data_IF_771125100359
#
_entry.id   IF_771125100359
#
_cell.length_a   1.000
_cell.length_b   1.000
_cell.length_c   1.000
_cell.angle_alpha   90.00
_cell.angle_beta   90.00
_cell.angle_gamma   90.00
#
_symmetry.space_group_name_H-M   'P 1'
#
loop_
_entity.id
_entity.type
_entity.pdbx_description
1 polymer ?
#
# COMPACT_ATOMS: atom_id res chain seq x y z
N UNK A 1 26.35 10.27 7.75
CA UNK A 1 26.24 9.56 8.97
C UNK A 1 25.69 8.21 9.05
N UNK A 2 26.41 7.25 9.78
CA UNK A 2 26.09 5.99 9.36
C UNK A 2 24.67 6.01 10.17
N UNK A 3 23.80 5.35 9.69
CA UNK A 3 23.00 5.33 10.62
C UNK A 3 23.02 3.93 11.75
N UNK A 4 22.66 3.99 12.95
CA UNK A 4 23.05 3.23 13.78
C UNK A 4 21.66 2.57 14.14
N UNK A 5 21.71 1.37 13.50
CA UNK A 5 21.14 -0.06 13.74
C UNK A 5 20.48 0.15 15.23
N UNK A 6 19.83 0.70 15.38
CA UNK A 6 19.60 0.49 16.97
C UNK A 6 19.17 -1.06 17.15
N UNK A 7 19.39 -1.44 18.26
CA UNK A 7 19.07 -2.81 18.57
C UNK A 7 17.72 -3.08 19.00
N UNK A 8 17.04 -3.56 18.47
CA UNK A 8 15.69 -4.08 18.83
C UNK A 8 15.67 -3.84 20.09
N UNK A 9 14.56 -3.06 20.23
CA UNK A 9 13.61 -2.36 21.84
C UNK A 9 13.12 -3.76 22.28
N UNK A 10 12.86 -4.08 23.52
CA UNK A 10 12.24 -4.97 23.91
C UNK A 10 10.68 -4.80 23.45
N UNK A 11 9.84 -5.63 23.44
CA UNK A 11 8.20 -5.30 23.35
C UNK A 11 7.77 -4.83 24.91
N UNK A 12 6.75 -4.15 24.52
CA UNK A 12 5.53 -3.43 24.66
C UNK A 12 5.43 -4.39 26.15
N UNK A 13 5.43 -4.25 27.19
CA UNK A 13 5.08 -5.06 28.52
C UNK A 13 3.31 -5.00 28.23
N UNK A 14 2.77 -6.29 28.66
CA UNK A 14 1.35 -5.79 28.95
C UNK A 14 0.31 -4.76 29.57
N UNK A 15 -0.38 -4.13 29.20
CA UNK A 15 -0.97 -3.06 29.69
C UNK A 15 -0.38 -1.70 29.65
N UNK A 16 0.82 -1.34 29.27
CA UNK A 16 1.67 -0.61 29.77
C UNK A 16 1.04 0.46 28.03
N UNK A 17 0.80 1.75 28.82
CA UNK A 17 0.62 2.56 28.00
C UNK A 17 2.02 3.02 27.27
N UNK A 18 1.66 3.58 25.94
CA UNK A 18 2.20 4.14 24.96
C UNK A 18 1.81 5.21 23.86
N UNK A 19 2.74 6.64 24.16
CA UNK A 19 1.99 7.22 22.54
C UNK A 19 3.34 7.46 21.62
N UNK A 20 2.81 7.17 20.60
CA UNK A 20 3.56 7.19 19.36
C UNK A 20 3.09 8.24 18.32
N UNK A 21 4.25 9.10 18.07
CA UNK A 21 3.78 10.23 17.08
C UNK A 21 4.41 9.60 15.49
N UNK A 22 3.77 10.09 14.49
CA UNK A 22 4.12 9.97 13.14
C UNK A 22 3.50 10.81 12.28
N UNK A 23 3.12 10.57 11.12
CA UNK A 23 2.60 11.87 9.93
C UNK A 23 1.11 11.15 9.33
N UNK A 24 0.68 12.04 9.30
CA UNK A 24 -0.86 11.61 8.59
C UNK A 24 -0.87 10.97 7.43
N UNK A 25 -0.89 9.53 6.85
CA UNK A 25 -0.67 9.08 5.61
C UNK A 25 -2.10 8.97 4.93
N UNK A 26 -3.32 8.87 6.10
CA UNK A 26 -4.97 9.04 5.78
C UNK A 26 -5.75 9.32 6.47
N UNK A 27 -6.14 10.91 6.71
CA UNK A 27 -7.04 11.19 7.61
C UNK A 27 -7.94 10.29 8.47
N UNK A 28 -8.60 10.44 9.82
CA UNK A 28 -9.64 9.76 10.37
C UNK A 28 -8.95 8.93 11.66
N UNK A 29 -10.09 8.68 12.25
CA UNK A 29 -10.02 8.60 13.51
C UNK A 29 -10.80 6.84 13.85
N UNK A 30 -10.06 5.94 14.81
CA UNK A 30 -10.14 4.62 14.60
C UNK A 30 -10.30 4.24 16.33
N UNK A 31 -10.39 3.31 16.95
CA UNK A 31 -10.03 2.46 18.05
C UNK A 31 -10.44 0.76 17.44
N UNK A 32 -9.60 0.13 17.94
CA UNK A 32 -9.46 -1.18 17.51
C UNK A 32 -8.69 -2.13 18.56
N UNK A 33 -7.94 -2.77 18.09
CA UNK A 33 -6.77 -4.05 18.61
C UNK A 33 -5.67 -4.01 17.69
N UNK A 34 -4.58 -4.14 18.26
CA UNK A 34 -3.02 -4.18 17.64
C UNK A 34 -3.17 -5.67 16.75
N UNK A 35 -2.63 -5.60 15.48
CA UNK A 35 -2.72 -6.63 14.98
C UNK A 35 -0.89 -6.32 14.65
N UNK A 36 0.35 -7.06 14.57
CA UNK A 36 1.27 -6.99 14.43
C UNK A 36 1.83 -7.74 12.66
N UNK A 37 1.98 -6.75 11.85
CA UNK A 37 2.23 -7.30 10.20
C UNK A 37 3.79 -7.92 10.17
N UNK A 38 3.97 -9.18 10.23
CA UNK A 38 5.50 -9.32 10.13
C UNK A 38 5.10 -10.10 8.69
N UNK A 39 6.97 -9.64 8.20
CA UNK A 39 7.06 -10.57 7.15
C UNK A 39 7.86 -11.52 7.13
N UNK A 40 7.63 -12.66 6.83
CA UNK A 40 8.83 -13.76 7.46
C UNK A 40 9.77 -13.72 6.75
N UNK A 41 10.97 -13.95 6.62
CA UNK A 41 12.11 -14.09 5.94
C UNK A 41 11.99 -15.52 5.51
N UNK A 42 12.33 -15.48 3.62
CA UNK A 42 12.51 -16.53 3.35
C UNK A 42 13.78 -17.03 2.81
N UNK A 43 14.05 -18.54 3.94
CA UNK A 43 15.15 -18.91 3.60
C UNK A 43 15.31 -19.64 1.90
N UNK A 44 16.41 -19.27 1.57
CA UNK A 44 17.03 -19.37 0.27
C UNK A 44 17.68 -20.58 -0.09
N UNK A 45 18.04 -21.59 -0.71
CA UNK A 45 19.17 -22.06 -0.61
C UNK A 45 20.02 -21.98 -2.14
N UNK A 46 21.29 -21.32 -1.54
CA UNK A 46 22.42 -20.61 -2.43
C UNK A 46 22.44 -21.46 -3.82
N UNK A 47 22.95 -22.81 -3.39
CA UNK A 47 23.32 -23.43 -4.24
C UNK A 47 21.94 -23.89 -5.47
N UNK A 48 22.31 -24.00 -6.58
CA UNK A 48 21.44 -24.46 -7.83
C UNK A 48 21.52 -25.79 -7.92
N UNK A 49 20.81 -26.28 -8.74
CA UNK A 49 20.37 -27.64 -8.85
C UNK A 49 21.31 -27.99 -10.95
N UNK A 50 21.31 -26.66 -10.91
CA UNK A 50 21.76 -26.19 -12.48
C UNK A 50 21.38 -25.84 -13.96
N UNK A 51 21.97 -25.03 -14.62
CA UNK A 51 21.31 -24.10 -15.14
C UNK A 51 20.26 -23.91 -15.69
N UNK A 52 19.89 -25.12 -16.36
CA UNK A 52 18.81 -25.24 -17.53
C UNK A 52 17.60 -24.97 -16.62
N UNK A 53 17.63 -26.30 -15.62
CA UNK A 53 16.48 -26.28 -14.37
C UNK A 53 16.03 -24.97 -13.55
N UNK A 54 17.25 -23.91 -13.00
CA UNK A 54 17.06 -22.97 -12.31
C UNK A 54 16.56 -21.82 -12.97
N UNK A 55 16.91 -21.86 -14.88
CA UNK A 55 16.88 -21.24 -15.35
C UNK A 55 15.19 -21.10 -16.18
N UNK A 56 14.48 -22.54 -16.22
CA UNK A 56 13.10 -22.98 -16.30
C UNK A 56 12.45 -22.20 -15.40
N UNK A 57 12.57 -22.76 -14.07
CA UNK A 57 12.23 -22.38 -12.96
C UNK A 57 12.17 -21.66 -12.98
N UNK A 58 12.95 -20.05 -12.53
CA UNK A 58 13.05 -18.58 -12.68
C UNK A 58 11.81 -17.93 -14.08
N UNK A 59 11.76 -18.38 -14.84
CA UNK A 59 10.84 -18.17 -16.54
C UNK A 59 9.91 -18.68 -15.55
N UNK A 60 9.31 -20.10 -15.49
CA UNK A 60 7.88 -20.12 -14.87
C UNK A 60 7.53 -19.33 -13.79
N UNK A 61 8.33 -19.31 -12.59
CA UNK A 61 7.58 -18.49 -11.40
C UNK A 61 7.44 -16.36 -12.22
N UNK A 62 8.41 -15.90 -12.82
CA UNK A 62 8.10 -14.54 -13.38
C UNK A 62 6.74 -14.93 -14.11
N UNK A 63 6.70 -15.56 -14.96
CA UNK A 63 5.70 -16.13 -15.64
C UNK A 63 3.86 -16.06 -14.78
N UNK A 64 3.77 -17.14 -13.97
CA UNK A 64 3.07 -17.49 -12.93
C UNK A 64 2.63 -15.95 -12.10
N UNK A 65 3.88 -15.63 -11.49
CA UNK A 65 3.50 -13.82 -10.71
C UNK A 65 3.11 -13.14 -11.55
N UNK A 66 3.27 -13.37 -13.12
CA UNK A 66 2.66 -11.85 -13.88
C UNK A 66 1.27 -12.39 -14.28
N UNK A 67 0.97 -13.57 -14.57
CA UNK A 67 -0.45 -14.05 -14.46
C UNK A 67 -1.20 -13.37 -13.68
N UNK A 68 -1.03 -13.56 -12.23
CA UNK A 68 -1.36 -13.24 -11.23
C UNK A 68 -1.66 -12.11 -11.11
N UNK A 69 -0.64 -11.17 -11.83
CA UNK A 69 -0.84 -9.73 -11.16
C UNK A 69 -1.50 -8.96 -12.85
N UNK A 70 -1.59 -9.38 -13.67
CA UNK A 70 -2.32 -9.27 -14.88
C UNK A 70 -4.07 -9.37 -14.26
N UNK A 71 -4.49 -10.51 -13.69
CA UNK A 71 -5.69 -10.67 -13.14
C UNK A 71 -5.93 -9.76 -12.11
N UNK A 72 -5.14 -9.58 -11.17
CA UNK A 72 -4.81 -8.30 -10.36
C UNK A 72 -5.85 -7.02 -10.83
N UNK A 73 -4.90 -6.80 -12.24
CA UNK A 73 -5.31 -5.32 -12.59
C UNK A 73 -6.59 -5.34 -13.11
N UNK A 74 -7.10 -6.62 -13.78
CA UNK A 74 -8.35 -6.39 -14.69
C UNK A 74 -9.33 -6.18 -13.90
N UNK A 75 -9.38 -6.77 -12.59
CA UNK A 75 -10.22 -6.52 -11.24
C UNK A 75 -10.28 -5.10 -10.73
N UNK A 76 -8.97 -4.39 -10.31
CA UNK A 76 -9.17 -3.10 -9.91
C UNK A 76 -9.37 -1.88 -11.16
N UNK A 77 -9.83 -2.31 -12.20
CA UNK A 77 -10.45 -1.28 -12.95
C UNK A 77 -9.08 -0.15 -13.12
N UNK A 78 -9.56 1.27 -13.64
CA UNK A 78 -9.03 2.29 -13.45
C UNK A 78 -8.79 3.00 -12.13
N UNK A 79 -7.18 3.18 -11.92
CA UNK A 79 -7.15 3.68 -10.77
C UNK A 79 -5.53 3.54 -9.56
N UNK A 80 -4.89 4.05 -9.13
CA UNK A 80 -3.59 4.16 -8.53
C UNK A 80 -3.60 2.40 -8.32
N UNK A 81 -4.43 1.52 -7.45
CA UNK A 81 -3.55 0.46 -7.46
C UNK A 81 -3.61 -0.36 -8.18
N UNK A 82 -4.42 -0.21 -9.89
CA UNK A 82 -3.90 -0.86 -11.23
C UNK A 82 -2.76 -0.26 -11.76
N UNK A 83 -2.21 1.25 -11.90
CA UNK A 83 -0.75 1.67 -12.34
C UNK A 83 0.45 1.16 -11.40
N UNK A 84 0.26 0.86 -10.10
CA UNK A 84 1.16 0.15 -9.37
C UNK A 84 1.24 -0.95 -9.60
N UNK A 85 0.41 -1.94 -9.99
CA UNK A 85 0.35 -3.55 -10.48
C UNK A 85 1.05 -3.60 -11.94
N UNK A 86 0.50 -2.14 -12.60
CA UNK A 86 1.29 -2.16 -13.98
C UNK A 86 2.84 -1.83 -13.94
N UNK A 87 3.44 -1.44 -13.17
CA UNK A 87 4.98 -1.10 -13.11
C UNK A 87 5.43 -2.33 -12.40
N UNK A 88 4.55 -3.37 -11.47
CA UNK A 88 5.09 -4.36 -11.07
C UNK A 88 5.30 -5.51 -12.17
N UNK A 89 4.51 -5.28 -13.05
CA UNK A 89 4.40 -5.93 -14.25
C UNK A 89 5.56 -5.70 -15.86
N UNK A 90 5.90 -4.35 -15.77
CA UNK A 90 7.18 -3.81 -15.91
C UNK A 90 8.93 -4.63 -15.40
N UNK A 91 8.67 -4.73 -14.26
CA UNK A 91 9.68 -5.38 -13.41
C UNK A 91 10.16 -6.78 -13.89
N UNK A 92 8.90 -7.78 -14.13
CA UNK A 92 9.52 -8.38 -14.01
C UNK A 92 9.46 -9.24 -15.59
N UNK A 93 9.00 -7.65 -16.65
CA UNK A 93 9.31 -8.09 -18.07
C UNK A 93 10.68 -7.90 -18.32
N UNK A 94 11.37 -7.03 -17.54
CA UNK A 94 12.78 -6.36 -17.86
C UNK A 94 13.84 -7.43 -18.18
N UNK A 95 14.35 -7.32 -19.26
CA UNK A 95 15.52 -8.33 -20.00
C UNK A 95 16.49 -7.95 -18.97
N UNK A 96 16.84 -6.89 -18.60
CA UNK A 96 18.50 -6.42 -17.53
C UNK A 96 18.41 -7.16 -16.53
N UNK A 97 16.88 -7.25 -15.58
CA UNK A 97 16.93 -8.42 -14.51
C UNK A 97 17.35 -10.07 -14.58
N UNK A 98 16.57 -9.82 -15.88
CA UNK A 98 16.56 -11.50 -16.13
C UNK A 98 18.07 -12.13 -16.60
N UNK A 99 18.93 -10.91 -17.26
CA UNK A 99 20.22 -11.35 -17.69
C UNK A 99 21.05 -11.49 -16.05
N UNK A 100 20.88 -10.39 -15.43
CA UNK A 100 22.17 -10.27 -14.38
C UNK A 100 21.50 -11.97 -13.72
N UNK A 101 20.32 -12.06 -13.00
CA UNK A 101 20.10 -13.31 -12.87
C UNK A 101 20.29 -14.40 -13.76
N UNK A 102 20.74 -14.63 -14.64
CA UNK A 102 21.11 -15.81 -15.69
C UNK A 102 22.60 -15.93 -15.22
N UNK A 103 23.27 -14.57 -15.29
CA UNK A 103 24.36 -14.60 -15.11
C UNK A 103 24.91 -15.70 -13.60
N UNK A 104 24.20 -15.16 -12.58
CA UNK A 104 24.21 -15.61 -11.40
C UNK A 104 24.06 -17.57 -11.41
N UNK A 105 23.04 -17.68 -12.17
CA UNK A 105 22.69 -19.16 -12.47
C UNK A 105 23.91 -19.92 -13.06
N UNK A 106 24.79 -19.21 -14.04
CA UNK A 106 25.34 -20.03 -14.81
C UNK A 106 26.94 -19.94 -13.37
N UNK A 107 26.94 -19.26 -12.60
CA UNK A 107 28.11 -19.36 -11.82
C UNK A 107 27.82 -20.75 -10.29
N UNK A 108 26.87 -21.21 -11.05
CA UNK A 108 26.00 -22.46 -10.06
C UNK A 108 25.11 -21.90 -8.96
N UNK A 109 24.70 -20.77 -9.09
CA UNK A 109 23.50 -20.21 -8.08
C UNK A 109 22.16 -20.88 -8.60
N UNK A 110 21.42 -20.91 -7.00
CA UNK A 110 19.91 -21.42 -7.34
C UNK A 110 19.09 -20.22 -8.18
N UNK A 111 17.69 -20.21 -8.40
CA UNK A 111 17.02 -19.36 -8.76
C UNK A 111 16.53 -18.21 -8.28
N UNK A 112 16.47 -18.80 -7.47
CA UNK A 112 15.86 -17.92 -5.63
C UNK A 112 16.79 -16.63 -5.41
N UNK A 113 18.33 -17.70 -5.05
CA UNK A 113 18.97 -16.88 -4.75
C UNK A 113 19.79 -15.54 -5.76
N UNK A 114 19.75 -16.30 -7.13
CA UNK A 114 19.90 -15.37 -8.36
C UNK A 114 19.08 -14.36 -8.75
N UNK A 115 18.11 -14.43 -8.11
CA UNK A 115 16.77 -13.59 -8.26
C UNK A 115 16.90 -12.70 -7.36
N UNK A 116 17.08 -13.00 -6.06
CA UNK A 116 16.65 -12.58 -4.73
C UNK A 116 18.25 -11.66 -5.27
N UNK A 117 19.46 -11.70 -4.89
CA UNK A 117 21.06 -11.05 -5.28
C UNK A 117 20.87 -9.91 -6.03
N UNK A 118 20.11 -9.89 -7.26
CA UNK A 118 20.01 -8.85 -8.90
C UNK A 118 18.71 -8.21 -8.06
N UNK A 119 17.79 -8.25 -7.38
CA UNK A 119 16.79 -7.23 -7.13
C UNK A 119 17.45 -6.29 -6.30
N UNK A 120 18.15 -6.97 -4.88
CA UNK A 120 18.83 -6.29 -3.90
C UNK A 120 19.91 -5.54 -3.85
N UNK A 121 20.49 -6.05 -5.11
CA UNK A 121 22.11 -5.07 -6.12
C UNK A 121 20.88 -3.05 -6.55
N UNK A 122 19.80 -3.72 -7.40
CA UNK A 122 19.33 -2.66 -7.74
C UNK A 122 18.51 -2.09 -6.65
N UNK A 123 17.87 -2.58 -5.83
CA UNK A 123 17.19 -1.65 -4.68
C UNK A 123 18.61 -1.14 -3.93
N UNK A 124 19.66 -1.57 -3.72
CA UNK A 124 20.77 -0.70 -3.05
C UNK A 124 21.16 0.44 -3.97
N UNK A 125 20.98 -0.14 -5.47
CA UNK A 125 21.40 1.33 -6.13
C UNK A 125 20.40 2.47 -5.93
N UNK A 126 19.06 2.05 -6.18
CA UNK A 126 17.78 2.92 -6.17
C UNK A 126 18.12 3.89 -4.71
N UNK A 127 18.05 3.34 -3.44
CA UNK A 127 18.15 3.82 -1.96
C UNK A 127 19.55 4.72 -1.60
N UNK A 128 20.65 4.34 -2.42
CA UNK A 128 21.82 5.72 -2.45
C UNK A 128 21.49 6.88 -3.14
N UNK A 129 20.40 7.00 -4.13
CA UNK A 129 20.34 7.93 -4.78
C UNK A 129 19.81 8.99 -3.87
N UNK A 130 19.10 8.59 -2.60
CA UNK A 130 18.54 9.29 -1.69
C UNK A 130 17.11 10.15 -2.02
N UNK A 131 16.71 10.10 -3.12
CA UNK A 131 15.13 10.43 -3.74
C UNK A 131 14.13 9.72 -3.14
N UNK A 132 12.96 10.11 -2.75
CA UNK A 132 12.02 9.40 -2.06
C UNK A 132 11.07 8.88 -3.34
N UNK A 133 11.00 9.09 -4.48
CA UNK A 133 10.36 8.60 -5.40
C UNK A 133 10.97 7.09 -5.93
N UNK A 134 12.53 7.50 -6.10
CA UNK A 134 13.07 6.10 -6.18
C UNK A 134 13.06 4.83 -5.32
N UNK A 135 13.26 5.76 -3.59
CA UNK A 135 12.81 4.74 -2.64
C UNK A 135 11.35 3.86 -2.22
N UNK A 136 10.72 4.62 -3.42
CA UNK A 136 9.07 4.01 -3.28
C UNK A 136 9.52 2.49 -4.73
N UNK A 137 9.78 2.62 -5.68
CA UNK A 137 10.11 1.78 -6.79
C UNK A 137 10.99 1.45 -6.02
N UNK A 138 12.40 1.54 -5.16
CA UNK A 138 12.96 0.24 -4.72
C UNK A 138 11.95 -0.53 -3.84
N UNK A 139 11.15 -0.31 -2.97
CA UNK A 139 9.95 -1.42 -2.77
C UNK A 139 9.44 -2.12 -3.19
N UNK A 140 8.63 -1.72 -4.57
CA UNK A 140 7.75 -1.88 -5.43
C UNK A 140 8.79 -3.37 -6.22
N UNK A 141 10.39 -3.24 -6.29
CA UNK A 141 11.12 -4.13 -6.19
C UNK A 141 11.03 -5.47 -5.71
N UNK A 142 11.02 -4.70 -3.86
CA UNK A 142 10.97 -6.00 -3.49
C UNK A 142 9.96 -6.76 -2.84
N UNK A 143 8.78 -5.88 -3.15
CA UNK A 143 7.78 -6.87 -3.31
C UNK A 143 7.63 -8.12 -4.76
N UNK A 144 7.73 -7.09 -5.70
CA UNK A 144 8.02 -8.22 -6.76
C UNK A 144 9.05 -9.17 -6.55
N UNK A 145 10.14 -9.06 -6.47
CA UNK A 145 11.11 -10.15 -5.79
C UNK A 145 10.36 -10.75 -4.81
N UNK A 146 10.25 -10.72 -3.66
CA UNK A 146 9.31 -11.70 -2.46
C UNK A 146 7.75 -12.72 -3.27
N UNK A 147 7.32 -12.24 -4.71
CA UNK A 147 6.16 -12.64 -5.27
C UNK A 147 6.91 -13.88 -5.80
N UNK A 148 8.05 -13.45 -6.90
CA UNK A 148 8.63 -14.40 -7.44
C UNK A 148 9.16 -15.57 -6.96
N UNK A 149 10.08 -15.09 -5.56
CA UNK A 149 10.35 -16.72 -4.79
C UNK A 149 9.41 -16.94 -3.62
N UNK A 150 8.43 -16.74 -3.32
CA UNK A 150 7.14 -18.04 -2.96
C UNK A 150 6.84 -18.66 -3.95
N UNK A 151 6.49 -18.59 -5.47
CA UNK A 151 6.13 -19.45 -6.33
C UNK A 151 7.43 -19.84 -5.94
N UNK A 152 9.03 -19.73 -6.79
CA UNK A 152 9.86 -20.77 -6.60
C UNK A 152 9.96 -21.15 -5.69
N UNK A 153 9.72 -21.08 -4.19
CA UNK A 153 9.28 -22.03 -2.89
C UNK A 153 8.12 -22.83 -2.93
N UNK A 154 7.29 -22.94 -3.80
CA UNK A 154 6.11 -23.24 -3.59
C UNK A 154 5.33 -22.96 -2.66
N UNK A 155 6.05 -21.73 -1.95
CA UNK A 155 4.97 -21.31 -0.39
C UNK A 155 3.83 -20.23 -1.04
N UNK A 156 2.63 -20.43 -0.79
CA UNK A 156 1.27 -19.31 -0.26
C UNK A 156 1.87 -18.19 0.73
N UNK A 157 1.51 -17.55 0.67
CA UNK A 157 1.48 -16.65 2.13
C UNK A 157 -0.34 -16.44 2.46
N UNK A 158 -0.21 -17.15 3.56
CA UNK A 158 -1.60 -17.26 4.38
C UNK A 158 -1.63 -15.17 4.59
N UNK A 159 -2.55 -14.90 4.13
CA UNK A 159 -3.35 -14.00 4.49
C UNK A 159 -3.28 -13.76 5.93
N UNK A 160 -3.12 -12.54 6.55
CA UNK A 160 -3.16 -12.36 7.99
C UNK A 160 -4.58 -12.74 8.45
N UNK A 161 -4.97 -13.30 9.17
CA UNK A 161 -6.19 -13.42 9.51
C UNK A 161 -6.65 -12.60 10.87
N UNK A 162 -7.53 -11.30 9.97
CA UNK A 162 -7.40 -10.07 10.54
C UNK A 162 -9.10 -10.46 11.42
N UNK A 163 -9.28 -10.40 12.68
CA UNK A 163 -10.08 -10.17 13.63
C UNK A 163 -10.65 -8.54 13.18
N UNK A 164 -12.67 -8.52 12.94
CA UNK A 164 -12.53 -7.39 12.59
C UNK A 164 -12.61 -6.59 13.97
N UNK A 165 -12.03 -5.15 13.42
CA UNK A 165 -11.91 -3.65 14.15
C UNK A 165 -9.68 -3.86 14.49
N UNK A 166 -9.27 -4.93 13.29
CA UNK A 166 -7.84 -4.83 13.72
C UNK A 166 -7.20 -3.35 13.63
N UNK A 167 -6.76 -3.19 13.94
CA UNK A 167 -5.33 -2.23 13.66
C UNK A 167 -3.99 -2.21 13.42
N UNK A 168 -3.30 -2.81 12.06
CA UNK A 168 -2.58 -3.01 11.59
C UNK A 168 -1.02 -2.45 11.99
N UNK A 169 0.00 -2.51 12.87
CA UNK A 169 1.21 -2.54 12.49
C UNK A 169 2.43 -3.12 12.09
N UNK A 170 2.93 -2.15 10.87
CA UNK A 170 4.12 -3.06 10.30
C UNK A 170 5.10 -1.96 10.19
N UNK A 171 6.67 -2.34 9.82
CA UNK A 171 7.72 -1.43 9.74
C UNK A 171 7.41 -0.75 8.35
N UNK A 172 6.88 -1.53 7.41
CA UNK A 172 6.34 -1.41 6.31
C UNK A 172 5.45 -2.82 5.53
N UNK A 173 4.20 -2.09 4.97
CA UNK A 173 3.12 -2.69 4.42
C UNK A 173 2.91 -2.43 2.69
N UNK A 174 3.60 -4.08 1.62
CA UNK A 174 3.75 -3.41 0.52
C UNK A 174 2.60 -3.87 -0.11
N UNK A 175 2.08 -2.82 -1.18
CA UNK A 175 0.42 -2.93 -1.93
C UNK A 175 0.03 -4.28 -1.98
N UNK A 176 0.63 -4.98 -2.59
CA UNK A 176 0.42 -6.48 -2.67
C UNK A 176 -0.38 -7.16 -1.70
N UNK A 177 0.30 -6.92 -0.76
CA UNK A 177 -0.05 -7.20 0.85
C UNK A 177 -1.18 -6.60 1.36
N UNK A 178 -1.50 -5.85 1.05
CA UNK A 178 -2.71 -4.21 1.49
C UNK A 178 -3.86 -4.98 0.51
N UNK A 179 -3.46 -5.25 -0.75
CA UNK A 179 -4.68 -5.44 -1.81
C UNK A 179 -5.42 -7.44 -1.31
N UNK A 180 -4.69 -7.63 -0.79
CA UNK A 180 -5.21 -9.11 -0.36
C UNK A 180 -5.48 -9.00 1.37
N UNK A 181 -5.38 -7.86 2.21
CA UNK A 181 -6.22 -8.05 3.37
C UNK A 181 -7.96 -7.70 2.97
N UNK A 182 -8.42 -8.18 3.96
CA UNK A 182 -9.94 -7.57 3.97
C UNK A 182 -9.90 -6.14 4.91
N UNK A 183 -10.03 -5.40 4.05
CA UNK A 183 -10.26 -3.89 4.72
C UNK A 183 -11.61 -3.57 5.24
N UNK A 184 -12.32 -4.33 5.69
CA UNK A 184 -13.65 -4.57 6.17
C UNK A 184 -13.46 -4.83 7.70
N UNK A 185 -12.42 -5.27 7.88
CA UNK A 185 -12.10 -6.11 8.82
C UNK A 185 -10.72 -4.73 9.46
N UNK A 186 -9.97 -3.99 8.93
CA UNK A 186 -9.37 -3.24 9.11
C UNK A 186 -9.74 -1.53 9.59
N UNK A 187 -9.48 -1.38 11.26
CA UNK A 187 -10.19 -0.01 11.70
C UNK A 187 -9.02 0.95 11.67
N UNK A 188 -7.41 0.67 11.43
CA UNK A 188 -7.08 1.36 11.17
C UNK A 188 -5.33 0.84 10.53
N UNK A 189 -4.85 1.90 10.34
CA UNK A 189 -2.66 1.22 10.47
C UNK A 189 -2.05 1.89 10.68
N UNK A 190 -1.32 1.47 11.17
CA UNK A 190 -0.15 2.60 11.74
C UNK A 190 1.38 1.90 11.10
N UNK A 191 1.94 2.52 10.46
CA UNK A 191 3.66 2.25 10.08
C UNK A 191 4.97 2.57 10.59
N UNK A 192 5.90 2.30 10.82
CA UNK A 192 7.08 2.11 11.42
C UNK A 192 7.79 3.56 10.23
N UNK A 193 7.56 3.07 8.57
CA UNK A 193 8.38 3.73 7.53
C UNK A 193 7.10 4.49 7.00
N UNK A 194 7.51 4.62 5.97
CA UNK A 194 6.69 5.69 4.77
C UNK A 194 6.77 6.64 4.75
N UNK A 195 5.61 7.57 3.86
CA UNK A 195 5.56 8.69 3.77
C UNK A 195 3.78 9.23 3.47
N UNK A 196 3.47 10.21 3.35
CA UNK A 196 2.31 10.62 3.22
C UNK A 196 1.92 10.65 2.11
N UNK A 197 2.31 10.47 0.98
CA UNK A 197 2.55 10.21 -0.17
C UNK A 197 2.57 8.71 -0.86
N UNK A 198 2.94 8.06 0.43
CA UNK A 198 3.05 6.51 -0.16
C UNK A 198 2.12 5.81 -0.92
N UNK A 199 2.40 4.93 -1.48
CA UNK A 199 1.54 3.67 -1.68
C UNK A 199 0.32 3.32 -1.24
N UNK A 200 1.08 3.14 0.19
CA UNK A 200 0.14 2.86 1.10
C UNK A 200 -1.12 3.98 1.86
N UNK A 201 -0.31 5.12 1.88
CA UNK A 201 -1.10 6.11 2.60
C UNK A 201 -2.50 6.69 0.86
N UNK A 202 -1.76 6.49 -0.20
CA UNK A 202 -2.88 6.95 -0.97
C UNK A 202 -3.87 5.11 -1.06
N UNK A 203 -3.82 4.28 -0.95
CA UNK A 203 -4.42 3.19 -1.19
C UNK A 203 -5.57 3.21 0.05
N UNK A 204 -4.53 3.38 1.24
CA UNK A 204 -5.86 3.55 2.55
C UNK A 204 -6.47 4.80 2.54
N UNK A 205 -6.11 5.50 2.35
CA UNK A 205 -7.18 7.08 1.82
C UNK A 205 -8.23 6.58 1.18
N UNK A 206 -8.11 6.50 0.36
CA UNK A 206 -9.07 5.34 -1.16
C UNK A 206 -9.84 4.81 -0.75
N UNK A 207 -9.93 3.60 0.50
CA UNK A 207 -10.89 2.82 1.05
C UNK A 207 -11.45 3.32 2.77
N UNK A 208 -10.77 4.27 3.39
CA UNK A 208 -11.38 5.88 4.01
C UNK A 208 -10.40 4.92 5.33
N UNK A 209 -9.43 4.40 5.08
CA UNK A 209 -8.89 3.52 6.59
C UNK A 209 -8.06 4.70 7.45
N UNK A 210 -7.94 5.27 8.18
CA UNK A 210 -6.95 5.80 8.97
C UNK A 210 -6.08 5.42 9.20
N UNK A 211 -5.03 6.16 8.80
CA UNK A 211 -3.72 5.60 8.67
C UNK A 211 -2.40 6.61 9.08
N UNK A 212 -1.72 6.35 9.73
CA UNK A 212 -0.30 6.53 10.51
C UNK A 212 0.96 6.45 9.78
N UNK A 213 1.69 6.91 9.30
CA UNK A 213 3.14 6.59 8.24
C UNK A 213 4.21 7.27 9.42
N UNK A 214 5.12 6.90 9.11
CA UNK A 214 6.95 7.46 9.64
C UNK A 214 6.76 7.68 11.08
N UNK A 215 5.91 6.62 11.73
CA UNK A 215 5.86 6.44 13.37
C UNK A 215 7.07 5.89 14.48
N UNK A 216 8.39 5.10 13.18
CA UNK A 216 9.54 4.82 14.04
C UNK A 216 9.40 3.94 14.35
N UNK A 217 10.15 3.42 14.93
CA UNK A 217 10.61 1.52 15.38
C UNK A 217 9.93 1.51 16.46
N UNK A 218 9.14 2.27 16.89
CA UNK A 218 8.46 2.26 18.74
C UNK A 218 7.11 1.30 17.88
N UNK A 219 6.62 1.54 16.75
CA UNK A 219 5.62 0.83 16.37
C UNK A 219 5.96 -0.86 16.47
N UNK A 220 7.26 -1.03 16.03
CA UNK A 220 7.24 -3.07 16.18
C UNK A 220 7.50 -3.57 17.58
N UNK A 221 7.23 -2.99 18.29
CA UNK A 221 7.53 -2.99 19.62
C UNK A 221 5.86 -3.35 20.03
N UNK A 222 4.80 -3.32 20.04
CA UNK A 222 3.68 -3.52 19.98
C UNK A 222 3.08 -4.37 19.58
N UNK A 223 2.72 -5.49 20.71
CA UNK A 223 2.28 -6.52 20.73
C UNK A 223 0.71 -6.58 20.36
N UNK A 224 0.29 -7.98 19.98
CA UNK A 224 -0.99 -8.34 19.46
C UNK A 224 -2.04 -8.19 20.68
N UNK A 225 -3.40 -7.85 20.36
CA UNK A 225 -4.30 -8.31 21.08
C UNK A 225 -4.43 -6.68 21.90
N UNK A 226 -3.68 -5.65 22.12
CA UNK A 226 -3.78 -4.39 22.55
C UNK A 226 -4.65 -3.39 21.97
N UNK A 227 -5.30 -2.42 23.30
CA UNK A 227 -6.17 -1.56 22.81
C UNK A 227 -5.62 -0.64 22.13
N UNK A 228 -5.95 0.23 20.85
CA UNK A 228 -5.06 1.24 20.12
C UNK A 228 -6.41 2.09 19.73
N UNK A 229 -6.06 3.41 20.27
CA UNK A 229 -6.30 4.60 19.56
C UNK A 229 -5.30 5.16 18.78
N UNK A 230 -5.90 5.26 17.04
CA UNK A 230 -5.62 5.90 16.65
C UNK A 230 -6.38 7.83 15.95
N UNK A 231 -5.50 8.46 16.19
CA UNK A 231 -5.74 9.91 15.51
C UNK A 231 -4.93 10.23 14.60
N UNK A 232 -5.54 10.06 13.18
CA UNK A 232 -4.56 10.07 12.19
C UNK A 232 -4.51 11.53 11.52
N UNK A 233 -5.56 12.44 12.28
CA UNK A 233 -5.51 13.56 11.57
C UNK A 233 -4.26 14.63 12.73
N UNK A 234 -4.37 13.99 13.76
CA UNK A 234 -3.10 14.43 14.66
C UNK A 234 -2.12 13.91 14.67
N UNK A 235 -2.22 12.53 13.65
CA UNK A 235 -0.71 11.61 13.55
C UNK A 235 -0.33 11.16 14.62
N UNK A 236 -1.05 10.60 15.67
CA UNK A 236 -1.19 10.16 16.99
C UNK A 236 -1.95 9.00 17.08
N UNK A 237 -0.52 7.98 17.79
CA UNK A 237 -1.57 6.21 18.21
C UNK A 237 -0.96 6.45 19.67
N UNK A 238 -2.34 5.86 20.43
CA UNK A 238 -2.12 6.09 21.76
C UNK A 238 -2.78 4.11 21.70
N UNK A 239 -1.74 3.24 22.87
CA UNK A 239 -1.44 1.94 22.98
C UNK A 239 -2.15 2.16 24.71
N UNK A 240 -2.54 1.14 24.59
CA UNK A 240 -3.66 1.20 25.86
C UNK A 240 -4.28 2.11 26.90
N UNK A 241 -4.87 3.07 25.91
CA UNK A 241 -5.59 4.26 26.59
C UNK A 241 -6.46 4.30 27.69
N UNK A 242 -6.78 5.07 28.26
CA UNK A 242 -7.79 4.71 29.32
C UNK A 242 -8.88 4.49 28.60
N UNK A 243 -9.97 3.86 29.18
CA UNK A 243 -10.96 2.64 28.54
C UNK A 243 -11.79 3.63 28.34
N UNK A 244 -12.31 4.57 29.42
CA UNK A 244 -13.17 5.39 28.39
C UNK A 244 -12.59 6.71 27.23
N UNK A 245 -11.79 6.69 27.27
CA UNK A 245 -11.15 7.47 25.87
C UNK A 245 -11.28 6.12 24.56
N UNK A 246 -10.92 5.03 24.95
CA UNK A 246 -11.40 3.77 23.45
C UNK A 246 -12.78 3.59 23.44
N UNK A 247 -13.29 3.73 24.62
CA UNK A 247 -14.94 3.75 24.30
C UNK A 247 -15.75 5.14 23.07
N UNK A 248 -15.14 6.37 24.20
CA UNK A 248 -15.80 7.56 23.08
C UNK A 248 -15.07 7.49 21.70
N UNK A 249 -14.20 6.86 21.51
CA UNK A 249 -13.27 7.32 20.16
C UNK A 249 -13.77 6.12 19.40
N UNK A 250 -13.99 5.24 19.71
CA UNK A 250 -15.14 4.03 19.35
C UNK A 250 -16.46 4.62 18.71
N UNK A 251 -16.94 4.81 19.28
CA UNK A 251 -18.10 5.49 19.49
C UNK A 251 -18.31 7.11 18.06
N UNK A 252 -17.05 8.18 18.45
CA UNK A 252 -17.16 9.02 17.88
C UNK A 252 -16.60 8.23 15.90
N UNK A 253 -15.70 7.40 16.07
CA UNK A 253 -15.49 6.50 14.81
C UNK A 253 -16.19 5.82 13.92
N UNK A 254 -17.57 5.69 15.27
CA UNK A 254 -18.84 4.81 14.37
C UNK A 254 -19.58 5.96 14.05
N UNK A 255 -20.09 7.03 14.87
CA UNK A 255 -20.94 8.00 14.09
C UNK A 255 -20.26 8.63 12.96
N UNK A 256 -18.93 9.20 12.89
CA UNK A 256 -18.38 9.31 11.51
C UNK A 256 -18.77 8.82 10.12
N UNK A 257 -18.32 7.49 10.53
CA UNK A 257 -18.43 6.57 9.47
C UNK A 257 -20.29 6.58 9.04
N UNK A 258 -20.87 6.17 10.08
CA UNK A 258 -22.59 6.78 9.43
C UNK A 258 -23.07 7.64 9.39
N UNK A 259 -22.16 8.61 9.62
CA UNK A 259 -22.27 10.26 8.71
C UNK A 259 -21.99 10.19 7.19
N UNK A 260 -20.95 9.68 7.49
CA UNK A 260 -20.25 9.55 5.69
C UNK A 260 -20.94 8.82 4.94
N UNK A 261 -21.83 7.64 5.14
CA UNK A 261 -22.28 6.68 4.67
C UNK A 261 -23.73 7.75 4.69
N UNK A 262 -24.62 7.94 5.41
CA UNK A 262 -25.93 9.18 5.19
C UNK A 262 -25.43 10.16 4.62
N UNK A 263 -23.97 11.21 4.38
CA UNK A 263 -24.08 12.08 3.73
C UNK A 263 -24.09 11.35 1.86
N UNK A 264 -23.09 10.29 1.78
CA UNK A 264 -23.39 9.81 0.74
C UNK A 264 -24.25 9.09 -0.25
N UNK A 265 -25.98 8.87 0.93
CA UNK A 265 -26.56 8.83 0.33
C UNK A 265 -27.84 9.59 -0.36
N UNK A 266 -28.02 10.60 0.48
CA UNK A 266 -28.09 12.12 0.34
C UNK A 266 -27.45 12.99 -1.08
N UNK A 267 -26.44 12.47 -1.37
CA UNK A 267 -25.91 13.14 -2.68
C UNK A 267 -26.25 12.78 -3.98
N UNK A 268 -26.69 12.03 -3.95
CA UNK A 268 -27.93 11.59 -5.10
C UNK A 268 -28.83 12.70 -5.25
N UNK A 269 -29.20 13.48 -4.30
CA UNK A 269 -30.77 14.04 -4.25
C UNK A 269 -30.13 15.63 -4.49
N UNK A 270 -31.09 16.53 -5.38
CA UNK A 270 -31.28 17.75 -6.02
C UNK A 270 -30.47 18.51 -4.71
N UNK A 271 -29.51 19.28 -4.81
CA UNK A 271 -28.86 20.69 -3.53
C UNK A 271 -29.65 21.37 -3.73
N UNK A 272 -30.38 21.99 -2.82
CA UNK A 272 -31.34 23.51 -2.84
C UNK A 272 -30.12 24.08 -1.22
N UNK A 273 -30.41 25.80 -1.47
CA UNK A 273 -29.96 26.43 -0.66
C UNK A 273 -31.13 26.81 0.32
N UNK A 274 -30.96 27.36 1.65
CA UNK A 274 -31.76 27.48 2.33
C UNK A 274 -32.89 28.09 1.91
N UNK A 275 -32.76 28.90 1.24
CA UNK A 275 -33.87 29.59 0.58
C UNK A 275 -34.79 28.92 -0.65
N UNK A 276 -34.24 27.52 -0.55
CA UNK A 276 -34.94 27.32 -2.32
C UNK A 276 -34.05 26.93 -3.26
N UNK A 277 -33.14 27.83 -3.78
CA UNK A 277 -32.13 27.85 -4.94
C UNK A 277 -31.72 26.49 -4.83
N UNK A 278 -31.92 25.81 -6.33
CA UNK A 278 -30.91 24.62 -6.54
C UNK A 278 -29.41 25.33 -7.15
N UNK A 279 -28.73 24.88 -6.32
CA UNK A 279 -27.12 24.52 -6.80
C UNK A 279 -26.92 23.24 -7.56
N UNK A 280 -26.07 23.77 -8.64
CA UNK A 280 -25.72 21.95 -9.77
C UNK A 280 -24.57 22.03 -8.57
N UNK A 281 -24.04 20.41 -8.75
CA UNK A 281 -22.88 20.04 -8.02
C UNK A 281 -22.08 19.26 -8.58
N UNK A 282 -20.87 20.36 -9.18
CA UNK A 282 -19.68 19.84 -10.31
C UNK A 282 -18.28 19.25 -9.80
N UNK A 283 -18.00 18.59 -10.61
CA UNK A 283 -16.76 17.92 -10.34
C UNK A 283 -15.51 18.11 -11.21
N UNK A 284 -14.53 18.42 -10.43
CA UNK A 284 -13.31 18.98 -10.88
C UNK A 284 -12.27 17.07 -11.67
N UNK A 285 -12.55 17.28 -12.97
CA UNK A 285 -11.96 16.19 -12.81
C UNK A 285 -10.29 16.25 -13.96
N UNK A 286 -9.46 14.80 -13.42
CA UNK A 286 -8.17 15.13 -14.06
C UNK A 286 -8.01 14.39 -15.35
N UNK A 287 -8.78 13.19 -15.56
CA UNK A 287 -9.42 12.57 -16.61
C UNK A 287 -10.94 11.55 -16.68
N UNK A 288 -10.53 10.43 -17.52
CA UNK A 288 -11.95 9.49 -17.60
C UNK A 288 -11.95 8.78 -16.30
N UNK A 289 -11.03 8.31 -15.68
CA UNK A 289 -10.74 7.44 -14.44
C UNK A 289 -11.33 8.11 -13.50
N UNK A 290 -12.09 9.38 -13.39
CA UNK A 290 -12.03 10.31 -12.35
C UNK A 290 -14.28 10.13 -12.19
N UNK A 291 -14.10 9.81 -13.46
CA UNK A 291 -15.81 10.18 -14.08
C UNK A 291 -16.77 9.60 -12.87
N UNK A 292 -16.76 8.22 -12.62
CA UNK A 292 -17.17 6.92 -12.31
C UNK A 292 -17.36 7.49 -11.15
N UNK A 293 -16.50 7.91 -10.16
CA UNK A 293 -15.97 8.40 -8.64
C UNK A 293 -17.07 9.40 -8.89
N UNK A 294 -17.00 10.92 -9.31
CA UNK A 294 -17.50 11.87 -9.22
C UNK A 294 -19.10 11.52 -9.15
N UNK A 295 -19.14 10.74 -10.16
CA UNK A 295 -21.06 10.58 -10.66
C UNK A 295 -21.46 9.66 -9.17
N UNK A 296 -20.73 8.80 -8.72
CA UNK A 296 -20.87 7.97 -7.56
C UNK A 296 -21.30 9.08 -6.39
N UNK A 297 -20.43 10.01 -6.39
CA UNK A 297 -20.34 11.17 -5.21
C UNK A 297 -21.45 12.46 -5.35
N UNK A 298 -22.10 12.26 -6.63
CA UNK A 298 -23.21 12.68 -6.68
C UNK A 298 -22.77 14.07 -7.88
N UNK A 299 -21.90 14.49 -8.22
CA UNK A 299 -21.53 15.44 -9.43
C UNK A 299 -22.46 15.01 -10.60
N UNK A 300 -23.45 15.89 -11.17
CA UNK A 300 -24.29 16.16 -11.63
C UNK A 300 -23.63 16.44 -13.46
N UNK A 301 -22.33 17.40 -13.15
CA UNK A 301 -20.93 17.35 -14.62
C UNK A 301 -19.54 17.63 -14.02
N UNK A 302 -19.40 17.94 -15.06
CA UNK A 302 -18.08 18.31 -15.20
C UNK A 302 -18.00 20.07 -15.09
N UNK A 303 -17.06 20.50 -13.81
CA UNK A 303 -17.15 22.11 -13.53
C UNK A 303 -15.62 22.31 -14.21
N UNK A 304 -14.51 21.37 -14.23
CA UNK A 304 -13.60 21.67 -15.06
C UNK A 304 -12.28 20.44 -14.61
N UNK A 305 -12.36 20.22 -16.26
CA UNK A 305 -11.52 19.53 -16.68
C UNK A 305 -10.13 19.89 -17.42
N UNK A 306 -8.99 19.02 -16.40
CA UNK A 306 -7.89 18.99 -16.02
C UNK A 306 -6.74 18.67 -17.09
N UNK A 307 -7.39 19.14 -18.74
CA UNK A 307 -6.46 18.51 -20.11
C UNK A 307 -5.08 18.61 -19.82
N UNK A 308 -4.34 19.20 -18.84
CA UNK A 308 -3.10 20.09 -19.28
C UNK A 308 -2.36 17.68 -18.87
N UNK A 309 -3.11 17.20 -18.10
CA UNK A 309 -2.65 15.73 -17.69
C UNK A 309 -2.18 14.42 -18.98
N UNK A 310 -2.80 15.24 -19.88
CA UNK A 310 -2.80 14.35 -21.32
C UNK A 310 -1.60 14.72 -21.64
N UNK A 311 -0.87 16.07 -21.27
CA UNK A 311 0.39 16.66 -21.79
C UNK A 311 1.59 16.11 -21.02
N UNK A 312 1.65 15.99 -19.98
CA UNK A 312 2.04 15.24 -19.20
C UNK A 312 2.95 13.91 -18.98
N UNK A 313 4.63 13.97 -18.89
CA UNK A 313 5.18 12.61 -19.25
C UNK A 313 5.13 12.25 -20.38
N UNK A 314 5.36 13.34 -22.09
CA UNK A 314 5.52 13.25 -22.85
C UNK A 314 6.43 13.91 -23.77
N UNK A 315 7.04 13.78 -24.69
CA UNK A 315 8.09 14.29 -26.02
C UNK A 315 7.24 14.47 -26.58
N UNK A 316 6.40 14.66 -26.83
CA UNK A 316 5.35 14.95 -27.98
C UNK A 316 4.00 15.50 -27.57
N UNK A 317 3.17 16.88 -28.40
CA UNK A 317 1.82 16.68 -28.22
C UNK A 317 1.17 15.28 -28.41
N UNK A 318 -0.30 14.79 -27.72
CA UNK A 318 -1.32 14.09 -27.68
C UNK A 318 -1.38 14.31 -29.05
N UNK A 319 -1.69 12.85 -29.95
CA UNK A 319 -2.78 13.41 -31.34
C UNK A 319 -4.21 13.85 -30.90
N UNK A 320 -4.98 14.49 -31.87
CA UNK A 320 -6.27 14.46 -31.53
C UNK A 320 -7.16 13.27 -31.08
N UNK A 321 -6.84 12.16 -31.68
CA UNK A 321 -7.12 10.26 -31.08
C UNK A 321 -7.12 10.41 -30.01
N UNK A 322 -5.94 10.76 -29.30
CA UNK A 322 -5.49 10.64 -27.80
C UNK A 322 -6.30 11.69 -26.94
N UNK A 323 -6.59 13.01 -27.29
CA UNK A 323 -7.57 13.71 -26.65
C UNK A 323 -9.16 13.53 -26.93
N UNK A 324 -9.46 12.38 -27.74
CA UNK A 324 -10.74 12.30 -27.81
C UNK A 324 -11.56 11.18 -27.13
#
# INVERSE_FOLDING_TARGET
APQVEAAPEAPLAPGEALEIDGVTGAPGLAAGVSHRFVVEALEIEEAGRGVETETAALRAARRQTAETIEAAVARSGAGPQAEILRAHLAFLRDPDLSGAAAALMREGKSAGYAWKTTIDRQVAALRKLGNPVLAERAADLEDVCRRVLLVLLNRTEEGAALAPGSILFADDLPPSRFADLDAGKLAGICLAGGGPTSHIAILAASKGIPTVVAAGAGVLRVPDGQSVIIDAEAGRVRINPPQADFVATQDAARRRRERAAANRAATQADCFTADGVRVEVMANLGGPADVAVAVENGAEGCGLLRSEFIFLNRATAPTEEEQL
#
